data_IF_002272085435
#
_entry.id   IF_002272085435
#
_cell.length_a   1.000
_cell.length_b   1.000
_cell.length_c   1.000
_cell.angle_alpha   90.00
_cell.angle_beta   90.00
_cell.angle_gamma   90.00
#
_symmetry.space_group_name_H-M   'P 1'
#
loop_
_entity.id
_entity.type
_entity.pdbx_description
1 polymer ?
#
# COMPACT_ATOMS: atom_id res chain seq x y z
N UNK A 1 -10.77 -1.59 11.14
CA UNK A 1 -11.70 -2.62 10.19
C UNK A 1 -9.99 -2.40 9.43
N UNK A 2 -10.42 -3.75 8.95
CA UNK A 2 -9.72 -3.96 7.75
C UNK A 2 -9.91 -3.19 6.35
N UNK A 3 -8.47 -2.34 5.93
CA UNK A 3 -8.59 -1.76 4.68
C UNK A 3 -7.89 -2.59 3.53
N UNK A 4 -7.85 -2.69 2.45
CA UNK A 4 -7.08 -3.00 1.27
C UNK A 4 -6.74 -1.97 0.47
N UNK A 5 -5.39 -1.84 -0.06
CA UNK A 5 -4.49 -0.94 -0.90
C UNK A 5 -4.74 -1.30 -2.02
N UNK A 6 -4.73 -0.59 -3.39
CA UNK A 6 -4.42 -0.88 -4.62
C UNK A 6 -4.24 0.00 -5.25
N UNK A 7 -3.37 0.38 -6.42
CA UNK A 7 -3.58 0.75 -7.54
C UNK A 7 -4.55 0.58 -8.84
N UNK A 8 -5.42 1.84 -8.83
CA UNK A 8 -5.63 1.94 -10.41
C UNK A 8 -4.86 2.38 -11.61
N UNK A 9 -4.01 1.53 -12.33
CA UNK A 9 -3.22 2.17 -13.48
C UNK A 9 -3.77 2.67 -14.65
N UNK A 10 -5.35 2.39 -14.37
CA UNK A 10 -6.16 3.03 -15.45
C UNK A 10 -6.18 4.85 -15.58
N UNK A 11 -6.33 5.13 -13.67
CA UNK A 11 -6.66 6.31 -12.87
C UNK A 11 -5.35 6.92 -12.99
N UNK A 12 -4.48 6.23 -12.98
CA UNK A 12 -3.19 6.71 -12.23
C UNK A 12 -3.56 7.41 -10.68
N UNK A 13 -4.22 6.20 -9.73
CA UNK A 13 -4.54 6.51 -8.51
C UNK A 13 -4.97 5.69 -7.56
N UNK A 14 -4.48 5.58 -6.34
CA UNK A 14 -4.28 4.25 -5.30
C UNK A 14 -5.86 4.58 -5.45
N UNK A 15 -6.59 2.92 -4.77
CA UNK A 15 -7.85 3.10 -4.24
C UNK A 15 -7.36 2.30 -2.18
N UNK A 16 -8.13 3.09 -1.68
CA UNK A 16 -8.46 2.38 -0.32
C UNK A 16 -9.86 1.67 0.09
N UNK A 17 -10.12 0.62 0.12
CA UNK A 17 -11.32 0.29 0.03
C UNK A 17 -11.49 -0.86 1.54
N UNK A 18 -12.35 -0.49 2.42
CA UNK A 18 -13.10 -1.80 3.64
C UNK A 18 -14.50 -1.69 3.05
N UNK A 19 -15.14 -2.12 4.51
CA UNK A 19 -16.65 -2.62 4.37
C UNK A 19 -17.29 -1.68 4.29
N UNK A 20 -16.83 0.14 4.51
CA UNK A 20 -18.10 0.65 4.95
C UNK A 20 -17.95 1.93 3.84
N UNK A 21 -16.44 2.09 3.23
CA UNK A 21 -15.99 2.96 1.86
C UNK A 21 -15.10 2.28 0.97
N UNK A 22 -15.22 3.01 -0.09
CA UNK A 22 -13.86 3.16 -1.03
C UNK A 22 -13.71 4.55 -1.79
N UNK A 23 -12.59 5.02 -1.18
CA UNK A 23 -11.65 6.17 -1.98
C UNK A 23 -10.74 5.95 -2.86
N UNK A 24 -10.57 7.09 -3.51
CA UNK A 24 -9.09 6.90 -4.25
C UNK A 24 -8.64 8.11 -4.21
N UNK A 25 -6.97 8.37 -4.17
CA UNK A 25 -6.06 9.57 -4.21
C UNK A 25 -5.23 9.10 -4.55
N UNK A 26 -4.00 10.58 -4.39
CA UNK A 26 -2.56 10.33 -5.45
C UNK A 26 -1.74 9.71 -4.77
N UNK A 27 -1.57 9.72 -3.78
CA UNK A 27 -0.79 9.19 -2.32
C UNK A 27 -1.08 8.74 -1.19
N UNK A 28 -0.35 7.86 -0.78
CA UNK A 28 -0.99 6.87 0.85
C UNK A 28 0.48 6.71 1.65
N UNK A 29 0.65 7.39 2.57
CA UNK A 29 1.52 7.01 3.52
C UNK A 29 0.74 6.44 4.81
N UNK A 30 1.49 4.89 4.70
CA UNK A 30 0.91 4.63 5.81
C UNK A 30 2.03 3.96 6.79
N UNK A 31 1.79 4.41 8.19
CA UNK A 31 2.71 4.54 9.50
C UNK A 31 2.09 3.31 10.34
N UNK A 32 1.76 2.20 10.38
CA UNK A 32 1.89 1.47 10.81
C UNK A 32 1.34 -0.63 10.09
N UNK A 33 1.04 -1.43 11.09
CA UNK A 33 1.10 -2.37 10.52
C UNK A 33 0.50 -2.67 9.33
N UNK A 34 1.19 -3.49 8.22
CA UNK A 34 0.92 -4.22 7.29
C UNK A 34 0.96 -5.71 6.47
N UNK A 35 0.10 -6.06 5.92
CA UNK A 35 0.39 -7.37 5.63
C UNK A 35 -0.11 -7.72 4.01
N UNK A 36 0.45 -8.15 3.10
CA UNK A 36 0.36 -8.88 2.03
C UNK A 36 -1.32 -10.10 2.02
N UNK A 37 -2.27 -9.56 1.09
CA UNK A 37 -2.88 -10.55 1.00
C UNK A 37 -2.72 -10.91 -0.39
N UNK A 38 -2.26 -12.15 -0.49
CA UNK A 38 -2.33 -13.02 -2.24
C UNK A 38 -3.57 -13.92 -2.05
N UNK A 39 -4.11 -13.97 -3.48
CA UNK A 39 -5.18 -14.91 -3.52
C UNK A 39 -5.28 -15.18 -4.78
N UNK A 40 -4.18 -16.31 -5.03
CA UNK A 40 -3.69 -16.96 -6.02
C UNK A 40 -4.85 -18.03 -6.69
N UNK A 41 -5.56 -18.49 -5.93
CA UNK A 41 -6.65 -19.12 -5.95
C UNK A 41 -8.12 -18.85 -7.27
N UNK A 42 -8.01 -17.34 -7.15
CA UNK A 42 -8.53 -16.71 -7.98
C UNK A 42 -8.75 -17.12 -9.63
N UNK A 43 -9.45 -17.64 -10.01
CA UNK A 43 -9.43 -18.23 -11.44
C UNK A 43 -9.28 -17.07 -12.45
N UNK A 44 -9.86 -15.90 -11.99
CA UNK A 44 -9.91 -14.60 -12.99
C UNK A 44 -9.21 -13.66 -12.20
N UNK A 45 -7.98 -13.14 -12.37
CA UNK A 45 -7.24 -12.39 -12.08
C UNK A 45 -6.55 -12.59 -10.38
N UNK A 46 -5.51 -13.20 -10.32
CA UNK A 46 -4.78 -13.40 -9.28
C UNK A 46 -4.47 -11.60 -8.75
N UNK A 47 -4.54 -11.59 -7.62
CA UNK A 47 -4.50 -10.37 -6.88
C UNK A 47 -3.90 -10.47 -5.60
N UNK A 48 -2.91 -9.12 -5.51
CA UNK A 48 -2.28 -9.31 -4.12
C UNK A 48 -2.67 -7.99 -4.02
N UNK A 49 -2.70 -7.53 -2.61
CA UNK A 49 -3.06 -6.32 -1.90
C UNK A 49 -2.21 -5.89 -0.63
N UNK A 50 -1.97 -5.00 -0.78
CA UNK A 50 -1.74 -4.63 0.94
C UNK A 50 -2.84 -4.32 1.94
N UNK A 51 -2.65 -5.04 2.77
CA UNK A 51 -3.58 -4.65 3.49
C UNK A 51 -3.25 -4.63 5.40
N UNK A 52 -4.09 -3.46 5.73
CA UNK A 52 -3.79 -2.92 7.46
C UNK A 52 -4.90 -3.11 8.04
N UNK A 53 -5.20 -3.71 9.17
CA UNK A 53 -5.96 -3.67 10.15
C UNK A 53 -6.91 -2.78 10.90
N UNK A 54 -6.15 -1.55 10.85
CA UNK A 54 -6.17 0.18 11.77
C UNK A 54 -5.99 1.23 10.38
N UNK A 55 -7.36 1.54 9.85
CA UNK A 55 -7.45 3.00 8.95
C UNK A 55 -7.09 4.04 9.29
N UNK A 56 -6.63 3.63 10.81
CA UNK A 56 -6.42 5.35 10.97
C UNK A 56 -4.80 5.63 11.45
N UNK A 57 -4.41 4.56 10.58
CA UNK A 57 -2.81 4.78 10.37
C UNK A 57 -2.51 5.15 8.79
N UNK A 58 -3.48 5.21 8.38
CA UNK A 58 -3.58 5.78 6.20
C UNK A 58 -3.83 7.20 6.50
N UNK A 59 -2.52 7.56 6.53
CA UNK A 59 -2.40 9.45 5.87
C UNK A 59 -2.84 9.57 4.43
N UNK A 60 -3.37 10.49 3.72
CA UNK A 60 -3.99 10.49 2.79
C UNK A 60 -3.61 11.95 1.75
N UNK A 61 -2.59 11.59 0.89
CA UNK A 61 -1.93 12.64 -0.16
C UNK A 61 -1.06 13.17 1.18
N UNK A 62 0.05 12.42 1.90
CA UNK A 62 0.98 13.27 2.93
C UNK A 62 1.69 14.56 2.30
N UNK A 63 2.04 15.73 2.81
CA UNK A 63 2.84 16.37 2.39
C UNK A 63 4.35 15.94 2.39
N UNK A 64 4.98 16.85 1.75
CA UNK A 64 6.34 16.12 1.79
C UNK A 64 7.04 16.34 2.87
N UNK A 65 6.75 17.66 3.36
CA UNK A 65 7.20 17.93 5.21
C UNK A 65 7.02 17.07 5.97
N UNK A 66 6.02 15.90 5.87
CA UNK A 66 5.59 14.73 6.77
C UNK A 66 6.72 13.27 6.21
N UNK A 67 6.92 13.30 5.23
CA UNK A 67 7.64 12.07 4.15
C UNK A 67 8.91 12.54 4.54
N UNK A 68 9.92 13.98 5.00
CA UNK A 68 10.91 13.49 5.21
C UNK A 68 11.05 13.26 6.94
N UNK A 69 10.34 12.63 7.48
CA UNK A 69 10.92 11.96 9.07
C UNK A 69 10.92 10.41 8.28
N UNK A 70 11.15 10.48 7.23
CA UNK A 70 11.11 8.82 6.70
C UNK A 70 12.08 8.75 6.07
N UNK A 71 12.97 7.06 6.16
CA UNK A 71 14.27 6.98 5.23
C UNK A 71 13.04 6.25 4.10
N UNK A 72 13.22 6.08 3.09
CA UNK A 72 13.25 4.95 1.72
C UNK A 72 14.51 4.05 1.83
N UNK A 73 13.82 2.48 2.25
CA UNK A 73 15.04 1.58 2.24
C UNK A 73 14.55 0.69 1.19
N UNK A 74 13.61 0.01 0.37
CA UNK A 74 13.63 -0.68 -0.21
C UNK A 74 12.31 -0.35 -1.55
N UNK A 75 11.87 -1.13 -1.92
CA UNK A 75 10.99 -0.88 -3.30
C UNK A 75 9.60 -2.35 -2.56
N UNK A 76 8.52 -2.29 -2.41
CA UNK A 76 7.55 -2.96 -2.17
C UNK A 76 7.42 -3.94 -3.77
N UNK A 77 7.59 -5.26 -4.16
CA UNK A 77 7.47 -5.14 -5.85
C UNK A 77 6.01 -6.15 -6.04
N UNK A 78 5.28 -6.44 -6.43
CA UNK A 78 4.47 -7.40 -7.13
C UNK A 78 4.73 -7.99 -8.15
N UNK A 79 5.25 -9.56 -7.78
CA UNK A 79 5.69 -9.81 -8.79
C UNK A 79 4.27 -10.91 -9.31
N UNK A 80 3.27 -10.32 -10.69
CA UNK A 80 2.26 -10.64 -10.70
C UNK A 80 2.20 -11.86 -11.63
N UNK A 81 3.40 -13.09 -11.63
CA UNK A 81 3.45 -14.26 -12.33
C UNK A 81 3.53 -15.31 -11.77
N UNK A 82 3.82 -15.10 -10.45
CA UNK A 82 4.22 -15.91 -8.82
C UNK A 82 3.30 -15.58 -8.15
N UNK A 83 2.37 -14.31 -8.37
CA UNK A 83 1.12 -13.81 -7.33
C UNK A 83 1.95 -13.80 -6.00
N UNK A 84 3.24 -12.91 -6.10
CA UNK A 84 3.67 -12.81 -4.57
C UNK A 84 4.22 -11.53 -4.47
N UNK A 85 4.14 -10.82 -3.20
CA UNK A 85 5.25 -9.58 -2.66
C UNK A 85 6.68 -10.17 -2.66
N UNK A 86 7.65 -9.68 -2.91
CA UNK A 86 9.14 -9.55 -2.47
C UNK A 86 9.16 -9.73 -0.80
N UNK A 87 8.16 -8.69 0.02
CA UNK A 87 7.99 -8.57 1.42
C UNK A 87 6.54 -9.13 1.76
N UNK A 88 6.18 -9.41 2.53
CA UNK A 88 4.52 -9.97 2.87
C UNK A 88 3.93 -9.38 3.81
N UNK A 89 4.79 -8.28 4.69
CA UNK A 89 4.84 -7.86 5.90
C UNK A 89 5.44 -6.65 6.34
N UNK A 90 4.88 -5.71 6.99
CA UNK A 90 5.91 -4.35 7.31
C UNK A 90 5.68 -3.36 8.36
N UNK A 91 6.30 -2.47 8.59
CA UNK A 91 5.27 -1.09 9.24
C UNK A 91 4.93 0.12 8.68
N UNK A 92 5.91 0.82 7.72
CA UNK A 92 6.13 1.80 7.31
C UNK A 92 6.10 1.46 5.79
N UNK A 93 5.17 1.77 4.61
CA UNK A 93 4.66 2.17 2.82
C UNK A 93 4.30 3.50 2.88
N UNK A 94 4.75 4.02 1.74
CA UNK A 94 4.41 4.76 0.52
C UNK A 94 4.15 4.42 -0.73
N UNK A 95 3.15 4.70 -0.48
CA UNK A 95 2.39 4.72 -2.05
C UNK A 95 2.34 5.87 -2.89
N UNK A 96 3.61 6.55 -3.28
CA UNK A 96 3.75 7.50 -4.14
C UNK A 96 3.02 7.36 -5.84
N UNK A 97 2.54 9.07 -6.12
CA UNK A 97 2.17 9.17 -6.99
C UNK A 97 2.77 8.66 -8.62
N UNK A 98 3.74 8.20 -8.41
CA UNK A 98 4.22 7.69 -9.74
C UNK A 98 3.67 6.35 -9.89
N UNK A 99 3.32 5.62 -8.68
CA UNK A 99 2.16 4.58 -8.43
C UNK A 99 3.76 3.00 -8.33
N UNK A 100 4.93 3.83 -7.56
CA UNK A 100 5.93 2.87 -6.77
C UNK A 100 4.96 2.91 -5.10
N UNK A 101 5.67 1.62 -4.91
CA UNK A 101 5.29 1.60 -3.11
C UNK A 101 6.70 1.19 -2.52
N UNK A 102 6.53 2.13 -1.64
CA UNK A 102 8.15 2.27 -0.76
C UNK A 102 8.22 1.86 0.54
N UNK A 103 9.25 1.11 0.62
CA UNK A 103 9.23 0.65 1.84
C UNK A 103 10.28 1.75 3.00
N UNK A 104 9.40 1.76 4.33
CA UNK A 104 9.63 3.18 4.56
C UNK A 104 10.27 2.65 6.22
N UNK A 105 11.38 3.35 6.89
CA UNK A 105 11.53 3.44 7.92
C UNK A 105 11.56 4.77 8.72
N UNK A 106 11.07 4.63 9.80
CA UNK A 106 10.90 5.95 10.53
C UNK A 106 11.94 6.09 11.43
N UNK A 107 13.23 7.29 11.46
CA UNK A 107 13.76 7.77 12.12
C UNK A 107 13.06 8.43 13.74
N UNK A 108 14.10 7.48 14.28
CA UNK A 108 13.40 7.65 15.50
C UNK A 108 13.77 9.04 16.37
#
# INVERSE_FOLDING_TARGET
>A
MKSKIHRCNCRKVWSIQNRKFKITVQSILLTGEWFAELKPERKCEPKGFVTTKKSQEIVYNPTSKYLENFTIVDKLIYDKKNVNFNIKNGKCLYFAEDGTCYILNKEA
#
